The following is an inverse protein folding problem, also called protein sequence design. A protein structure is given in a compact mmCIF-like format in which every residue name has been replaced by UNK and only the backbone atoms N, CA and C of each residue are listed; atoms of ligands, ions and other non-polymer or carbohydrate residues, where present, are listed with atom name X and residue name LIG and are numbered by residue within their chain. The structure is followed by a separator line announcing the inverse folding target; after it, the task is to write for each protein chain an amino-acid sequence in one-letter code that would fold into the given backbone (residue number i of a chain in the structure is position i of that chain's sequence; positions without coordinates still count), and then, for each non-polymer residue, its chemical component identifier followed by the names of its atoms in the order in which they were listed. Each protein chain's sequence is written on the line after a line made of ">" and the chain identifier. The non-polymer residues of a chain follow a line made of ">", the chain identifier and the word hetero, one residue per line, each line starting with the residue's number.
data_IF_715604186347
#
_entry.id   IF_715604186347
#
_cell.length_a   1.000
_cell.length_b   1.000
_cell.length_c   1.000
_cell.angle_alpha   90.00
_cell.angle_beta   90.00
_cell.angle_gamma   90.00
#
_symmetry.space_group_name_H-M   'P 1'
#
loop_
_entity.id
_entity.type
_entity.pdbx_description
1 polymer ?
#
# COMPACT_ATOMS: atom_id res chain seq x y z
N UNK A 1 9.85 -6.34 20.51
CA UNK A 1 8.26 -6.18 19.82
C UNK A 1 8.52 -4.84 19.23
N UNK A 2 8.85 -4.09 19.70
CA UNK A 2 8.87 -2.41 18.95
C UNK A 2 9.96 -2.65 17.80
N UNK A 3 10.99 -3.07 17.88
CA UNK A 3 12.15 -3.24 17.20
C UNK A 3 11.66 -3.97 15.66
N UNK A 4 11.13 -5.15 15.99
CA UNK A 4 10.53 -5.64 14.84
C UNK A 4 9.35 -4.99 13.95
N UNK A 5 8.24 -4.37 15.29
CA UNK A 5 7.01 -3.97 13.95
C UNK A 5 8.02 -2.64 13.39
N UNK A 6 8.76 -2.20 13.62
CA UNK A 6 9.37 -1.32 12.96
C UNK A 6 9.97 -1.94 11.55
N UNK A 7 10.85 -2.87 11.73
CA UNK A 7 11.76 -3.56 10.96
C UNK A 7 10.51 -4.12 9.64
N UNK A 8 9.60 -5.05 9.95
CA UNK A 8 8.62 -5.38 9.03
C UNK A 8 7.42 -3.80 8.35
N UNK A 9 7.58 -3.37 9.07
CA UNK A 9 6.79 -1.91 8.89
C UNK A 9 7.79 -0.82 7.31
N UNK A 10 9.39 -1.12 7.58
CA UNK A 10 9.86 -0.98 6.81
C UNK A 10 10.20 -1.88 5.52
N UNK A 11 10.69 -2.89 5.99
CA UNK A 11 10.04 -3.66 4.84
C UNK A 11 8.76 -3.70 3.85
N UNK A 12 7.29 -3.67 4.43
CA UNK A 12 6.45 -3.27 3.68
C UNK A 12 6.70 -2.45 2.42
N UNK A 13 7.26 -1.26 2.93
CA UNK A 13 7.70 -0.40 2.13
C UNK A 13 7.79 -0.63 0.55
N UNK A 14 8.53 -1.36 0.33
CA UNK A 14 9.23 -2.18 -0.73
C UNK A 14 8.17 -2.52 -1.65
N UNK A 15 7.40 -3.68 -1.00
CA UNK A 15 6.46 -4.36 -1.79
C UNK A 15 5.55 -3.74 -2.64
N UNK A 16 4.73 -2.54 -2.05
CA UNK A 16 4.10 -1.61 -3.33
C UNK A 16 5.50 -1.45 -4.61
N UNK A 17 6.34 -1.33 -4.69
CA UNK A 17 7.41 -1.38 -5.63
C UNK A 17 7.48 -2.73 -6.58
N UNK A 18 7.06 -4.06 -5.86
CA UNK A 18 7.39 -5.15 -6.78
C UNK A 18 6.21 -5.48 -8.11
N UNK A 19 5.19 -4.49 -8.22
CA UNK A 19 4.23 -4.34 -9.20
C UNK A 19 4.77 -4.19 -10.29
N UNK A 20 5.93 -3.14 -10.33
CA UNK A 20 6.60 -2.63 -11.86
C UNK A 20 7.45 -3.87 -12.33
N UNK A 21 8.59 -4.79 -11.61
CA UNK A 21 8.75 -5.87 -12.16
C UNK A 21 7.82 -7.02 -12.37
N UNK A 22 6.38 -6.77 -12.09
CA UNK A 22 5.38 -8.10 -12.00
C UNK A 22 4.82 -7.45 -13.11
N UNK A 23 4.69 -6.26 -13.72
CA UNK A 23 3.62 -5.78 -14.55
C UNK A 23 4.95 -5.56 -15.38
N UNK A 24 5.66 -6.31 -16.08
CA UNK A 24 6.79 -6.09 -16.92
C UNK A 24 5.70 -7.21 -18.12
N UNK A 25 5.63 -8.61 -17.41
CA UNK A 25 5.34 -9.52 -17.81
C UNK A 25 3.71 -9.35 -18.74
N UNK A 26 3.73 -9.86 -19.54
CA UNK A 26 2.59 -9.93 -20.58
C UNK A 26 1.29 -10.38 -19.79
N UNK A 27 1.35 -11.57 -19.42
CA UNK A 27 0.10 -11.79 -18.80
C UNK A 27 -0.62 -11.20 -17.48
N UNK A 28 0.28 -10.09 -16.87
CA UNK A 28 0.00 -9.85 -15.72
C UNK A 28 -0.36 -8.59 -16.23
N UNK A 29 -0.74 -8.05 -17.66
CA UNK A 29 -1.33 -7.18 -18.56
C UNK A 29 -2.61 -7.35 -18.83
N UNK A 30 -2.72 -8.61 -19.01
CA UNK A 30 -3.98 -9.03 -19.98
C UNK A 30 -4.99 -8.98 -18.49
N UNK A 31 -6.72 -8.84 -18.94
CA UNK A 31 -7.73 -9.19 -18.13
C UNK A 31 -8.22 -10.51 -18.06
N UNK A 32 -8.12 -10.56 -16.67
CA UNK A 32 -8.49 -10.45 -15.15
C UNK A 32 -7.14 -10.33 -14.79
N UNK A 33 -6.09 -10.96 -15.19
CA UNK A 33 -5.13 -10.50 -14.20
C UNK A 33 -4.30 -9.10 -13.71
N UNK A 34 -4.59 -8.52 -14.48
CA UNK A 34 -4.24 -7.15 -14.41
C UNK A 34 -5.07 -6.07 -13.18
N UNK A 35 -6.13 -6.33 -13.60
CA UNK A 35 -7.14 -5.70 -12.54
C UNK A 35 -7.08 -6.34 -11.07
N UNK A 36 -6.88 -7.32 -11.24
CA UNK A 36 -6.74 -8.59 -9.69
C UNK A 36 -5.15 -8.18 -8.81
N UNK A 37 -4.40 -7.71 -9.53
CA UNK A 37 -3.17 -7.27 -9.29
C UNK A 37 -2.86 -6.06 -8.84
N UNK A 38 -3.67 -5.09 -9.23
CA UNK A 38 -3.90 -3.77 -8.81
C UNK A 38 -4.96 -3.46 -7.98
N UNK A 39 -5.87 -4.56 -7.64
CA UNK A 39 -6.83 -4.24 -6.53
C UNK A 39 -6.06 -5.21 -5.48
N UNK A 40 -5.16 -5.93 -5.54
CA UNK A 40 -4.60 -6.52 -4.07
C UNK A 40 -3.41 -5.26 -4.10
N UNK A 41 -2.93 -5.05 -5.07
CA UNK A 41 -1.74 -3.89 -4.22
C UNK A 41 -2.37 -2.44 -3.84
N UNK A 42 -3.53 -2.14 -4.53
CA UNK A 42 -4.07 -0.98 -3.86
C UNK A 42 -4.88 -1.48 -1.94
N UNK A 43 -5.09 -2.37 -2.04
CA UNK A 43 -5.99 -3.42 -0.75
C UNK A 43 -4.71 -3.30 0.42
N UNK A 44 -3.54 -3.65 -0.03
CA UNK A 44 -2.09 -3.80 0.55
C UNK A 44 -1.77 -2.68 1.02
N UNK A 45 -1.75 -1.47 0.12
CA UNK A 45 -1.18 -0.07 0.59
C UNK A 45 -2.22 0.06 1.58
N UNK A 46 -3.47 0.31 1.41
CA UNK A 46 -4.78 0.70 2.46
C UNK A 46 -4.22 0.00 3.93
N UNK A 47 -3.76 -1.23 3.56
CA UNK A 47 -4.04 -2.15 5.33
C UNK A 47 -2.70 -1.42 5.33
N UNK A 48 -1.29 -1.27 4.81
CA UNK A 48 -0.29 -1.05 5.27
C UNK A 48 -0.45 0.10 6.06
N UNK A 49 -1.22 1.63 5.44
CA UNK A 49 -1.46 2.78 6.03
C UNK A 49 -1.66 2.82 7.30
N UNK A 50 -3.04 1.58 7.50
CA UNK A 50 -3.85 1.95 8.64
C UNK A 50 -2.74 0.90 9.70
N UNK A 51 -2.40 -0.29 9.20
CA UNK A 51 -1.30 -0.49 10.46
C UNK A 51 -0.69 -0.19 11.44
N UNK A 52 0.02 0.32 10.23
CA UNK A 52 1.81 1.47 10.82
C UNK A 52 1.33 2.98 11.40
N UNK A 53 0.06 3.33 11.26
CA UNK A 53 -0.52 4.52 12.27
C UNK A 53 -0.85 4.41 13.32
N UNK A 54 -1.73 2.54 13.25
CA UNK A 54 -2.18 2.38 14.71
C UNK A 54 -0.74 1.98 15.65
N UNK A 55 -0.22 1.26 14.66
CA UNK A 55 1.45 0.80 15.92
C UNK A 55 2.25 1.99 15.81
N UNK A 56 2.09 2.95 14.93
CA UNK A 56 2.77 4.33 15.73
C UNK A 56 1.73 5.37 17.12
N UNK A 57 0.76 5.20 16.74
CA UNK A 57 -0.53 5.94 17.83
C UNK A 57 -0.74 5.10 18.89
N UNK A 58 -1.16 4.15 18.53
CA UNK A 58 -1.92 2.91 19.65
C UNK A 58 -0.80 2.14 20.39
N UNK A 59 -0.09 1.92 19.18
CA UNK A 59 1.49 0.60 19.67
C UNK A 59 2.48 1.55 20.37
N UNK A 60 2.40 3.08 20.54
CA UNK A 60 3.15 3.91 21.12
C UNK A 60 4.78 3.38 20.25
N UNK A 61 5.05 2.76 19.05
CA UNK A 61 6.00 2.58 18.37
C UNK A 61 6.97 3.98 18.12
N UNK A 62 7.21 4.88 19.11
CA UNK A 62 7.26 6.31 18.71
C UNK A 62 8.82 6.57 18.32
N UNK A 63 9.58 5.62 17.02
CA UNK A 63 10.86 6.25 16.44
C UNK A 63 10.98 6.78 15.08
N UNK A 64 12.15 6.91 15.42
CA UNK A 64 12.26 7.84 13.83
C UNK A 64 11.95 6.85 12.51
N UNK A 65 12.07 5.75 12.41
CA UNK A 65 12.20 4.62 11.27
C UNK A 65 10.45 4.78 11.16
N UNK A 66 9.89 4.28 12.28
CA UNK A 66 8.45 4.35 12.33
C UNK A 66 7.74 5.14 12.15
N UNK A 67 8.18 6.26 12.51
CA UNK A 67 7.57 7.72 11.75
C UNK A 67 7.72 8.34 10.10
N UNK A 68 8.93 7.55 9.39
CA UNK A 68 9.28 7.90 8.09
C UNK A 68 8.49 6.33 7.77
N UNK A 69 8.68 5.29 7.95
CA UNK A 69 7.29 4.25 7.35
C UNK A 69 6.07 4.22 7.43
N UNK A 70 5.16 5.29 8.47
CA UNK A 70 4.20 5.54 8.68
C UNK A 70 3.72 6.67 7.42
N UNK A 71 4.43 7.92 7.10
CA UNK A 71 4.70 8.67 6.49
C UNK A 71 4.27 8.33 4.98
N UNK A 72 5.54 7.24 4.77
CA UNK A 72 4.92 6.95 3.46
C UNK A 72 4.04 5.75 2.98
N UNK A 73 4.19 4.55 4.08
CA UNK A 73 2.58 4.05 3.46
C UNK A 73 1.11 4.63 4.16
N UNK A 74 0.90 6.09 4.45
CA UNK A 74 -0.25 7.21 4.03
C UNK A 74 -0.32 7.44 3.03
N UNK A 75 0.82 7.95 2.48
CA UNK A 75 0.98 8.68 0.82
C UNK A 75 0.64 7.64 0.17
N UNK A 76 1.24 6.40 -0.08
CA UNK A 76 0.56 4.91 -0.66
C UNK A 76 -1.00 4.59 -1.15
N UNK A 77 -1.29 4.47 0.94
CA UNK A 77 -2.54 4.02 0.83
C UNK A 77 -4.06 5.40 0.53
N UNK A 78 -3.21 6.46 0.87
CA UNK A 78 -4.06 7.60 0.19
C UNK A 78 -3.82 7.57 -1.11
N UNK A 79 -3.26 7.07 -2.15
CA UNK A 79 -2.98 7.56 -3.76
C UNK A 79 -3.42 6.30 -3.93
N UNK A 80 -3.58 5.22 -3.11
CA UNK A 80 -4.96 4.37 -3.63
C UNK A 80 -5.94 4.27 -3.18
N UNK A 81 -6.67 4.93 -2.21
CA UNK A 81 -8.04 5.36 -2.20
C UNK A 81 -8.69 6.57 -3.30
N UNK A 82 -7.85 7.53 -4.07
CA UNK A 82 -8.26 8.46 -5.07
C UNK A 82 -7.86 7.79 -6.21
N UNK A 83 -6.86 6.87 -6.66
CA UNK A 83 -7.38 5.81 -7.63
C UNK A 83 -8.24 4.90 -7.97
N UNK A 84 -8.87 4.22 -6.52
CA UNK A 84 -9.79 3.55 -6.59
C UNK A 84 -11.29 4.18 -6.09
N UNK A 85 -11.51 5.71 -5.82
CA UNK A 85 -12.62 6.46 -6.31
C UNK A 85 -12.89 7.19 -7.52
N UNK A 86 -11.29 7.08 -8.40
CA UNK A 86 -11.60 7.29 -10.14
C UNK A 86 -12.31 5.99 -10.42
N UNK A 87 -11.63 5.14 -10.33
CA UNK A 87 -11.58 3.72 -11.19
C UNK A 87 -13.22 3.57 -11.13
N UNK A 88 -14.07 4.05 -10.02
CA UNK A 88 -15.38 3.52 -9.93
C UNK A 88 -16.02 4.80 -10.00
N UNK A 89 -16.01 6.03 -10.03
CA UNK A 89 -16.56 6.98 -10.68
C UNK A 89 -16.13 7.12 -12.02
N UNK A 90 -15.45 6.20 -12.79
CA UNK A 90 -15.31 6.66 -14.62
C UNK A 90 -15.77 4.79 -14.78
N UNK A 91 -16.48 4.20 -13.96
CA UNK A 91 -17.38 2.58 -14.26
C UNK A 91 -18.39 3.02 -14.13
N UNK A 92 -18.74 4.39 -13.44
CA UNK A 92 -20.26 5.10 -13.10
C UNK A 92 -20.92 5.73 -14.23
N UNK A 93 -19.99 5.95 -14.88
CA UNK A 93 -20.23 7.11 -16.40
C UNK A 93 -20.26 8.73 -15.65
N UNK A 94 -19.61 8.59 -14.09
CA UNK A 94 -19.20 10.14 -13.86
C UNK A 94 -17.65 11.05 -15.11
#
# INVERSE_FOLDING_TARGET
>A
MKKIITFISLVMVFLPWTIFPLRTNPWALQSPAAEIIVYSYAAFMIFSAVFTTVAYVKGKVKNRGMQIAMVIHDIYGFTALCLLGLAVNTALGG
#
